data_IF_866377213153
#
_entry.id   IF_866377213153
#
_cell.length_a   1.000
_cell.length_b   1.000
_cell.length_c   1.000
_cell.angle_alpha   90.00
_cell.angle_beta   90.00
_cell.angle_gamma   90.00
#
_symmetry.space_group_name_H-M   'P 1'
#
loop_
_entity.id
_entity.type
_entity.pdbx_description
1 polymer ?
#
# COMPACT_ATOMS: atom_id res chain seq x y z
N UNK A 1 0.35 -10.67 -3.64
CA UNK A 1 0.61 -10.32 -2.12
C UNK A 1 1.07 -9.04 -1.83
N UNK A 2 1.50 -8.53 -2.23
CA UNK A 2 1.63 -6.91 -2.51
C UNK A 2 0.76 -6.37 -2.08
N UNK A 3 0.18 -5.75 -3.06
CA UNK A 3 -1.60 -5.72 -2.87
C UNK A 3 -2.15 -5.40 -1.05
N UNK A 4 -2.75 -6.66 -1.46
CA UNK A 4 -2.85 -6.88 0.25
C UNK A 4 -1.68 -6.71 1.82
N UNK A 5 -0.91 -6.73 1.31
CA UNK A 5 0.26 -5.63 2.59
C UNK A 5 -0.17 -4.79 2.40
N UNK A 6 -0.09 -3.79 1.36
CA UNK A 6 -0.48 -1.93 0.67
C UNK A 6 -1.84 -1.58 2.04
N UNK A 7 -3.07 -2.87 1.48
CA UNK A 7 -4.16 -2.75 2.26
C UNK A 7 -4.32 -2.60 3.44
N UNK A 8 -3.43 -3.98 4.05
CA UNK A 8 -3.44 -3.73 5.51
C UNK A 8 -2.64 -2.93 6.11
N UNK A 9 -1.42 -2.23 5.49
CA UNK A 9 -1.41 -0.97 6.22
C UNK A 9 -2.17 0.35 6.39
N UNK A 10 -2.46 0.22 4.66
CA UNK A 10 -3.47 1.42 5.00
C UNK A 10 -4.73 1.15 5.74
N UNK A 11 -5.42 -0.26 5.97
CA UNK A 11 -5.96 -0.21 7.33
C UNK A 11 -5.93 0.44 8.54
N UNK A 12 -4.63 0.83 8.92
CA UNK A 12 -3.53 0.43 10.18
C UNK A 12 -3.41 2.13 10.64
N UNK A 13 -3.37 2.73 9.05
CA UNK A 13 -2.88 4.05 9.78
C UNK A 13 -4.57 5.26 9.17
N UNK A 14 -5.22 4.77 8.68
CA UNK A 14 -6.64 5.04 8.81
C UNK A 14 -7.78 3.86 9.40
N UNK A 15 -7.59 3.85 10.81
CA UNK A 15 -8.47 2.91 11.75
C UNK A 15 -9.90 3.48 11.48
N UNK A 16 -11.02 2.99 11.64
CA UNK A 16 -12.37 3.58 12.08
C UNK A 16 -11.93 3.98 14.11
N UNK A 17 -12.02 5.04 14.20
CA UNK A 17 -12.14 5.22 15.32
C UNK A 17 -12.68 4.67 16.26
N UNK A 18 -12.27 4.32 17.22
CA UNK A 18 -12.90 3.34 18.52
C UNK A 18 -12.38 2.00 19.44
N UNK A 19 -12.21 1.73 20.13
CA UNK A 19 -12.21 -0.12 20.99
C UNK A 19 -12.39 -0.69 19.47
N UNK A 20 -10.66 -0.93 19.46
CA UNK A 20 -10.21 -2.19 18.21
C UNK A 20 -9.47 -1.32 16.96
N UNK A 21 -9.16 0.28 17.23
CA UNK A 21 -7.71 0.77 16.82
C UNK A 21 -6.70 0.06 16.91
N UNK A 22 -6.16 0.22 15.71
CA UNK A 22 -4.47 -0.84 15.87
C UNK A 22 -3.82 -0.06 16.29
N UNK A 23 -2.78 -0.59 17.08
CA UNK A 23 -1.80 -0.15 17.91
C UNK A 23 -0.82 0.68 17.37
N UNK A 24 0.34 1.25 17.83
CA UNK A 24 1.55 1.55 16.66
C UNK A 24 2.49 0.58 17.00
N UNK A 25 2.60 -0.38 17.46
CA UNK A 25 3.22 -1.45 16.93
C UNK A 25 2.33 -2.42 15.72
N UNK A 26 1.21 -2.43 15.31
CA UNK A 26 0.97 -3.10 14.62
C UNK A 26 0.79 -2.19 13.54
N UNK A 27 0.54 -0.70 13.08
CA UNK A 27 0.76 -0.12 12.26
C UNK A 27 2.28 -0.15 11.98
N UNK A 28 3.78 -0.39 12.73
CA UNK A 28 4.55 -0.24 12.18
C UNK A 28 5.42 -1.61 11.79
N UNK A 29 4.72 -2.43 12.15
CA UNK A 29 5.07 -4.11 11.64
C UNK A 29 4.15 -4.15 10.15
N UNK A 30 3.10 -3.88 9.76
CA UNK A 30 2.01 -3.72 8.81
C UNK A 30 3.21 -2.36 7.42
N UNK A 31 3.55 -1.32 8.35
CA UNK A 31 4.92 -0.40 7.35
C UNK A 31 5.26 -1.47 7.00
N UNK A 32 6.39 -2.51 7.65
CA UNK A 32 7.53 -3.09 7.47
C UNK A 32 6.97 -3.93 6.12
N UNK A 33 5.71 -5.32 6.65
CA UNK A 33 5.38 -5.74 5.79
C UNK A 33 5.25 -4.99 3.72
N UNK A 34 4.63 -3.96 4.13
CA UNK A 34 4.48 -3.75 2.78
C UNK A 34 5.45 -2.94 2.27
N UNK A 35 6.32 -2.30 2.94
CA UNK A 35 7.86 -2.31 2.33
C UNK A 35 8.39 -2.92 1.76
N UNK A 36 8.44 -4.78 2.60
CA UNK A 36 9.52 -5.45 2.05
C UNK A 36 8.68 -5.67 0.75
N UNK A 37 7.61 -5.59 0.54
CA UNK A 37 6.92 -6.88 -0.27
C UNK A 37 7.40 -5.65 -1.46
N UNK A 38 7.30 -4.46 -1.45
CA UNK A 38 7.31 -3.94 -2.45
C UNK A 38 8.25 -3.56 -2.82
N UNK A 39 9.40 -3.98 -2.36
CA UNK A 39 10.95 -4.04 -2.43
C UNK A 39 11.44 -5.36 -3.03
N UNK A 40 10.10 -6.70 -3.49
CA UNK A 40 10.77 -7.83 -3.88
C UNK A 40 10.95 -7.62 -5.58
N UNK A 41 12.13 -7.79 -5.67
CA UNK A 41 12.19 -8.09 -7.10
C UNK A 41 11.86 -9.05 -8.83
N UNK A 42 10.74 -8.89 -8.14
CA UNK A 42 9.57 -9.80 -9.68
C UNK A 42 8.65 -8.69 -10.36
N UNK A 43 8.73 -7.53 -9.24
CA UNK A 43 8.07 -6.01 -9.89
C UNK A 43 8.49 -5.60 -10.74
N UNK A 44 7.78 -4.92 -12.07
CA UNK A 44 7.63 -4.41 -13.11
C UNK A 44 8.61 -2.73 -12.39
N UNK A 45 8.80 -2.25 -12.95
CA UNK A 45 9.66 -0.71 -12.55
C UNK A 45 8.03 0.12 -12.28
N UNK A 46 7.67 -0.17 -13.47
CA UNK A 46 6.27 0.80 -13.14
C UNK A 46 5.38 0.66 -11.80
N UNK A 47 5.18 -0.67 -11.56
CA UNK A 47 4.57 -1.18 -10.19
C UNK A 47 5.30 -0.66 -9.25
N UNK A 48 6.65 -0.95 -9.34
CA UNK A 48 7.22 -0.66 -7.73
C UNK A 48 6.53 0.94 -7.43
N UNK A 49 6.88 1.75 -8.45
CA UNK A 49 6.88 3.30 -8.53
C UNK A 49 5.52 3.54 -8.03
N UNK A 50 4.34 2.87 -8.69
CA UNK A 50 3.43 2.82 -8.38
C UNK A 50 2.80 2.61 -6.73
N UNK A 51 3.64 1.19 -6.59
CA UNK A 51 4.01 1.27 -5.25
C UNK A 51 4.15 2.04 -4.04
N UNK A 52 5.35 2.53 -4.02
CA UNK A 52 6.02 3.83 -4.22
C UNK A 52 5.11 4.92 -3.46
N UNK A 53 4.45 5.35 -4.55
CA UNK A 53 3.87 6.55 -4.67
C UNK A 53 2.37 6.37 -3.63
N UNK A 54 2.01 5.15 -3.59
CA UNK A 54 1.33 4.07 -2.54
C UNK A 54 1.48 4.79 -1.31
N UNK A 55 2.68 3.98 -0.69
CA UNK A 55 3.20 3.68 0.26
C UNK A 55 3.45 5.51 1.32
N UNK A 56 3.53 6.05 0.38
CA UNK A 56 3.78 7.89 0.69
C UNK A 56 2.56 8.35 0.64
N UNK A 57 1.71 8.28 -0.37
CA UNK A 57 0.16 8.77 -0.15
C UNK A 57 -0.36 8.15 0.95
N UNK A 58 -0.08 6.96 2.00
CA UNK A 58 -0.29 6.72 3.14
C UNK A 58 0.12 7.05 4.05
N UNK A 59 1.57 7.20 3.76
CA UNK A 59 2.60 7.77 5.10
C UNK A 59 1.73 9.35 5.39
N UNK A 60 1.50 9.57 4.63
CA UNK A 60 1.34 11.59 4.47
C UNK A 60 -0.42 11.79 5.24
N UNK A 61 -1.06 10.42 5.55
CA UNK A 61 -2.12 10.71 6.29
C UNK A 61 -3.26 10.68 5.73
N UNK A 62 -3.42 11.36 3.95
CA UNK A 62 -4.14 11.84 3.66
C UNK A 62 -5.58 10.63 2.85
N UNK A 63 -6.37 10.25 3.79
CA UNK A 63 -7.16 8.45 3.55
C UNK A 63 -7.67 9.27 1.76
N UNK A 64 -8.20 10.12 1.36
CA UNK A 64 -8.22 10.43 -0.27
C UNK A 64 -7.18 9.91 -1.14
N UNK A 65 -6.09 10.72 -0.93
CA UNK A 65 -4.71 10.70 -1.64
C UNK A 65 -4.46 8.93 -1.59
N UNK A 66 -4.41 8.32 -0.09
CA UNK A 66 -4.44 7.01 -0.49
C UNK A 66 -4.80 6.27 -1.27
N UNK A 67 -6.58 6.56 -1.46
CA UNK A 67 -7.37 5.74 -2.08
C UNK A 67 -6.91 5.86 -3.68
N UNK A 68 -6.78 6.64 -4.11
CA UNK A 68 -6.02 7.44 -5.58
C UNK A 68 -5.18 6.85 -5.93
N UNK A 69 -4.43 6.82 -4.96
CA UNK A 69 -3.28 5.54 -4.98
C UNK A 69 -2.66 4.61 -5.78
N UNK A 70 -3.81 3.64 -4.36
CA UNK A 70 -3.82 2.20 -4.96
C UNK A 70 -4.69 2.53 -5.66
N UNK A 71 -5.68 3.13 -6.65
CA UNK A 71 -6.10 2.44 -7.50
C UNK A 71 -5.12 2.97 -8.83
N UNK A 72 -4.49 4.04 -9.06
CA UNK A 72 -3.28 3.76 -9.99
C UNK A 72 -2.56 2.66 -9.26
N UNK A 73 -2.26 2.48 -8.25
CA UNK A 73 -1.48 1.04 -8.58
C UNK A 73 -2.28 -0.43 -8.95
N UNK A 74 -3.71 -0.42 -8.55
CA UNK A 74 -4.27 -1.40 -9.14
C UNK A 74 -4.33 -1.85 -10.56
N UNK A 75 -4.10 0.03 -11.42
CA UNK A 75 -4.26 0.15 -12.72
C UNK A 75 -2.28 -0.55 -13.39
N UNK A 76 -1.65 -0.08 -12.84
CA UNK A 76 -0.34 -0.57 -12.98
C UNK A 76 0.00 -2.06 -13.15
N UNK A 77 -0.66 -2.50 -12.19
CA UNK A 77 -0.57 -4.29 -12.13
C UNK A 77 -1.71 -4.80 -13.03
N UNK A 78 -2.64 -4.26 -13.31
CA UNK A 78 -3.47 -4.35 -14.19
C UNK A 78 -3.21 -4.70 -15.88
N UNK A 79 -2.05 -3.63 -16.24
CA UNK A 79 -1.13 -3.33 -17.34
C UNK A 79 -0.32 -4.13 -17.89
N UNK A 80 0.48 -4.43 -16.62
CA UNK A 80 1.33 -5.34 -16.65
C UNK A 80 0.99 -6.85 -16.75
N UNK A 81 -0.11 -7.45 -16.25
CA UNK A 81 -0.80 -8.96 -16.71
C UNK A 81 -1.74 -8.54 -17.96
N UNK A 82 -1.99 -7.42 -18.78
CA UNK A 82 -2.13 -7.53 -20.07
C UNK A 82 -0.83 -7.84 -21.24
N UNK A 83 -0.05 -6.74 -20.58
CA UNK A 83 0.90 -7.33 -21.61
C UNK A 83 2.12 -8.60 -21.42
N UNK A 84 1.80 -9.47 -20.49
CA UNK A 84 2.35 -10.87 -20.74
C UNK A 84 1.16 -11.85 -21.56
#
# INVERSE_FOLDING_TARGET
MMILGIHAYKVSVFPLAGPGAVTPAERMARREDAYRLTAADRLTHHVREAAAATLEAIDGGSEPAALSAVENLMEAVQEQRCDR
#
